data_IF_818840293147
#
_entry.id   IF_818840293147
#
_cell.length_a   1.000
_cell.length_b   1.000
_cell.length_c   1.000
_cell.angle_alpha   90.00
_cell.angle_beta   90.00
_cell.angle_gamma   90.00
#
_symmetry.space_group_name_H-M   'P 1'
#
loop_
_entity.id
_entity.type
_entity.pdbx_description
1 polymer ?
#
# COMPACT_ATOMS: atom_id res chain seq x y z
N UNK A 1 -26.36 47.33 -13.34
CA UNK A 1 -26.65 46.20 -14.18
C UNK A 1 -25.78 45.32 -15.08
N UNK A 2 -24.76 45.88 -15.55
CA UNK A 2 -23.72 45.38 -16.16
C UNK A 2 -22.48 44.74 -15.13
N UNK A 3 -22.18 45.83 -13.83
CA UNK A 3 -20.99 44.75 -13.33
C UNK A 3 -22.29 43.19 -12.36
N UNK A 4 -23.70 43.40 -12.48
CA UNK A 4 -24.12 42.52 -11.68
C UNK A 4 -24.27 40.95 -12.58
N UNK A 5 -24.20 41.54 -13.85
CA UNK A 5 -24.48 39.91 -14.45
C UNK A 5 -22.83 39.39 -14.73
N UNK A 6 -22.04 40.29 -14.91
CA UNK A 6 -20.39 40.27 -14.87
C UNK A 6 -20.05 39.29 -13.65
N UNK A 7 -20.68 39.64 -12.23
CA UNK A 7 -20.37 38.73 -11.24
C UNK A 7 -21.40 37.82 -11.91
N UNK A 8 -22.44 37.19 -11.78
CA UNK A 8 -23.09 36.32 -11.59
C UNK A 8 -22.33 35.16 -13.22
N UNK A 9 -21.62 36.04 -14.23
CA UNK A 9 -20.97 35.00 -14.90
C UNK A 9 -19.89 34.44 -14.49
N UNK A 10 -19.13 35.20 -13.56
CA UNK A 10 -18.09 34.83 -12.94
C UNK A 10 -18.21 34.10 -11.95
N UNK A 11 -18.95 33.76 -10.94
CA UNK A 11 -19.28 33.17 -10.06
C UNK A 11 -20.11 31.58 -10.93
N UNK A 12 -20.65 31.33 -11.95
CA UNK A 12 -21.62 30.39 -12.62
C UNK A 12 -20.39 29.80 -13.34
N UNK A 13 -19.20 30.43 -13.86
CA UNK A 13 -17.86 29.50 -14.01
C UNK A 13 -16.60 29.09 -13.03
N UNK A 14 -16.77 29.67 -12.15
CA UNK A 14 -16.44 28.99 -11.06
C UNK A 14 -17.05 27.86 -10.52
N UNK A 15 -18.15 27.75 -10.55
CA UNK A 15 -18.91 26.17 -9.99
C UNK A 15 -18.95 25.58 -11.12
N UNK A 16 -18.86 25.66 -12.32
CA UNK A 16 -18.50 24.44 -13.40
C UNK A 16 -17.07 24.09 -13.35
N UNK A 17 -16.44 25.19 -12.89
CA UNK A 17 -14.46 24.30 -13.22
C UNK A 17 -14.15 23.58 -11.89
N UNK A 18 -15.14 23.51 -10.63
CA UNK A 18 -15.46 23.23 -9.51
C UNK A 18 -15.65 21.31 -9.68
N UNK A 19 -16.84 21.44 -10.61
CA UNK A 19 -17.56 19.96 -11.00
C UNK A 19 -16.48 19.29 -12.05
N UNK A 20 -15.62 19.60 -12.15
CA UNK A 20 -14.17 19.10 -13.23
C UNK A 20 -13.31 18.38 -12.08
N UNK A 21 -13.39 18.17 -10.89
CA UNK A 21 -12.81 16.92 -10.29
C UNK A 21 -13.26 15.52 -11.04
N UNK A 22 -12.89 15.45 -12.09
CA UNK A 22 -12.38 14.18 -12.96
C UNK A 22 -12.20 13.42 -12.01
N UNK A 23 -13.15 12.28 -11.55
CA UNK A 23 -12.57 10.75 -10.97
C UNK A 23 -11.71 10.23 -11.57
N UNK A 24 -10.34 10.00 -11.61
CA UNK A 24 -9.89 9.65 -12.31
C UNK A 24 -10.10 8.21 -12.41
N UNK A 25 -10.82 7.19 -13.25
CA UNK A 25 -11.01 5.64 -13.20
C UNK A 25 -9.95 5.13 -13.07
N UNK A 26 -9.88 4.45 -11.69
CA UNK A 26 -8.86 3.30 -11.15
C UNK A 26 -8.60 2.17 -12.42
N UNK A 27 -7.71 1.45 -12.61
CA UNK A 27 -7.91 0.48 -13.52
C UNK A 27 -7.20 -0.67 -12.73
N UNK A 28 -7.80 -1.24 -12.01
CA UNK A 28 -7.14 -2.52 -11.44
C UNK A 28 -6.90 -3.42 -12.15
N UNK A 29 -5.72 -4.15 -11.39
CA UNK A 29 -4.86 -5.26 -12.29
C UNK A 29 -4.32 -4.81 -13.09
N UNK A 30 -4.43 -3.61 -13.94
CA UNK A 30 -2.95 -3.36 -14.95
C UNK A 30 -1.81 -4.03 -15.10
N UNK A 31 -2.15 -4.62 -16.46
CA UNK A 31 -0.69 -5.75 -16.87
C UNK A 31 -0.10 -4.65 -18.33
N UNK A 32 1.20 -5.02 -18.13
CA UNK A 32 1.85 -4.30 -19.23
C UNK A 32 3.54 -5.04 -19.47
N UNK A 33 3.33 -4.57 -21.26
CA UNK A 33 4.59 -5.51 -21.43
C UNK A 33 5.77 -4.76 -21.58
N UNK A 34 7.03 -5.15 -20.75
CA UNK A 34 8.20 -4.02 -20.74
C UNK A 34 9.28 -5.31 -21.42
N UNK A 35 10.11 -4.50 -21.87
CA UNK A 35 11.04 -5.10 -23.01
C UNK A 35 11.99 -6.05 -22.26
N UNK A 36 12.48 -5.35 -21.07
CA UNK A 36 13.69 -5.74 -20.18
C UNK A 36 12.73 -6.91 -18.94
N UNK A 37 11.68 -6.66 -18.82
CA UNK A 37 10.95 -7.34 -17.42
C UNK A 37 9.79 -8.23 -17.77
N UNK A 38 9.96 -8.37 -18.48
CA UNK A 38 8.74 -8.92 -19.28
C UNK A 38 6.98 -8.56 -19.16
N UNK A 39 6.50 -8.86 -18.50
CA UNK A 39 4.29 -8.74 -18.00
C UNK A 39 4.96 -7.72 -17.22
N UNK A 40 5.13 -6.59 -16.48
CA UNK A 40 4.47 -5.88 -15.52
C UNK A 40 2.83 -5.62 -15.53
N UNK A 41 3.03 -5.60 -13.62
CA UNK A 41 1.91 -5.05 -13.23
C UNK A 41 2.18 -3.58 -12.92
N UNK A 42 0.79 -2.78 -12.77
CA UNK A 42 0.95 -1.45 -12.42
C UNK A 42 -0.32 -0.83 -12.11
N UNK A 43 -0.29 0.20 -11.03
CA UNK A 43 -1.64 0.29 -10.23
C UNK A 43 -2.03 -0.39 -9.41
N UNK A 44 -3.43 -0.27 -8.86
CA UNK A 44 -3.85 -1.26 -8.10
C UNK A 44 -3.67 -2.46 -8.27
N UNK A 45 -3.71 -3.11 -7.86
CA UNK A 45 -3.42 -4.86 -7.70
C UNK A 45 -4.68 -5.47 -6.97
N UNK A 46 -5.17 -6.34 -7.09
CA UNK A 46 -5.79 -7.55 -6.17
C UNK A 46 -4.59 -8.54 -5.95
N UNK A 47 -4.82 -9.64 -5.02
CA UNK A 47 -4.21 -10.26 -4.56
C UNK A 47 -4.17 -11.27 -5.66
N UNK A 48 -5.23 -12.15 -6.37
CA UNK A 48 -5.44 -12.88 -7.32
C UNK A 48 -4.47 -12.52 -8.66
N UNK A 49 -3.74 -11.71 -9.11
CA UNK A 49 -2.78 -11.25 -9.94
C UNK A 49 -2.05 -11.73 -9.85
N UNK A 50 -1.83 -12.47 -8.50
CA UNK A 50 -0.08 -12.82 -7.91
C UNK A 50 -0.33 -14.21 -8.89
N UNK A 51 -0.93 -14.89 -8.13
CA UNK A 51 -1.41 -16.48 -8.38
C UNK A 51 -1.42 -16.79 -9.73
N UNK A 52 -1.17 -15.89 -10.78
CA UNK A 52 -1.19 -16.04 -11.98
C UNK A 52 0.11 -15.69 -12.89
N UNK A 53 0.29 -16.71 -13.97
CA UNK A 53 1.49 -16.89 -14.79
C UNK A 53 2.00 -14.92 -14.99
N UNK A 54 3.22 -14.84 -15.51
CA UNK A 54 4.15 -15.16 -14.32
C UNK A 54 4.76 -14.79 -13.15
N UNK A 55 3.80 -14.24 -12.30
CA UNK A 55 3.76 -13.81 -11.18
C UNK A 55 3.56 -14.66 -10.12
N UNK A 56 3.26 -16.22 -10.46
CA UNK A 56 3.02 -17.38 -9.60
C UNK A 56 4.36 -17.88 -9.00
N UNK A 57 5.61 -17.99 -10.38
CA UNK A 57 6.91 -18.69 -10.06
C UNK A 57 7.24 -18.27 -8.63
N UNK A 58 7.40 -16.63 -8.66
CA UNK A 58 7.87 -16.59 -7.33
C UNK A 58 7.04 -16.49 -6.64
N UNK A 59 5.94 -16.08 -6.24
CA UNK A 59 5.12 -15.47 -5.43
C UNK A 59 4.54 -16.73 -4.70
N UNK A 60 4.04 -17.89 -5.39
CA UNK A 60 3.51 -19.22 -4.51
C UNK A 60 4.74 -19.75 -3.58
N UNK A 61 5.54 -19.77 -4.20
CA UNK A 61 7.52 -20.49 -3.31
C UNK A 61 7.19 -19.79 -2.54
N UNK A 62 7.80 -18.33 -2.75
CA UNK A 62 8.04 -17.57 -1.26
C UNK A 62 6.80 -17.15 -0.68
N UNK A 63 5.42 -17.61 -0.57
CA UNK A 63 4.29 -17.76 0.19
C UNK A 63 4.73 -18.48 1.30
N UNK A 64 4.62 -19.96 0.48
CA UNK A 64 4.13 -20.99 1.14
C UNK A 64 5.80 -21.78 1.72
N UNK A 65 6.46 -21.76 1.35
CA UNK A 65 7.52 -21.88 1.95
C UNK A 65 7.91 -20.84 3.18
N UNK A 66 7.85 -19.60 3.49
CA UNK A 66 8.22 -18.91 4.73
C UNK A 66 7.62 -19.60 5.71
N UNK A 67 8.72 -19.44 6.77
CA UNK A 67 8.27 -19.79 8.09
C UNK A 67 8.08 -18.69 8.61
N UNK A 68 7.00 -18.50 9.47
CA UNK A 68 6.89 -17.44 10.49
C UNK A 68 7.27 -17.69 11.17
N UNK A 69 7.16 -16.60 12.21
CA UNK A 69 7.26 -16.42 13.70
C UNK A 69 6.05 -16.30 14.20
N UNK A 70 5.56 -17.19 14.81
CA UNK A 70 4.19 -17.71 15.74
C UNK A 70 3.83 -16.62 16.54
N UNK A 71 5.05 -16.16 17.13
CA UNK A 71 4.94 -15.37 18.70
C UNK A 71 4.72 -13.81 18.08
N UNK A 72 5.84 -13.69 16.94
CA UNK A 72 5.02 -12.25 16.58
C UNK A 72 3.72 -12.06 15.67
N UNK A 73 3.25 -12.81 15.35
CA UNK A 73 1.87 -13.03 14.44
C UNK A 73 1.13 -13.23 15.87
N UNK A 74 0.98 -13.73 16.85
CA UNK A 74 0.12 -13.67 18.29
C UNK A 74 0.53 -12.10 18.89
N UNK A 75 1.12 -11.62 18.60
CA UNK A 75 1.39 -9.99 19.12
C UNK A 75 0.93 -9.24 18.41
N UNK A 76 1.01 -9.49 16.97
CA UNK A 76 -0.03 -8.88 15.77
C UNK A 76 -1.55 -8.78 16.15
N UNK A 77 -1.80 -9.73 16.72
CA UNK A 77 -3.71 -10.09 16.91
C UNK A 77 -3.91 -9.22 17.80
N UNK A 78 -2.92 -9.33 19.40
CA UNK A 78 -3.09 -8.94 20.40
C UNK A 78 -2.78 -7.18 20.17
N UNK A 79 -2.34 -6.44 19.68
CA UNK A 79 -2.35 -5.50 19.51
C UNK A 79 -3.42 -4.56 18.07
N UNK A 80 -4.52 -5.53 17.96
CA UNK A 80 -5.49 -5.32 17.22
C UNK A 80 -4.70 -4.57 15.59
N UNK A 81 -4.24 -5.44 14.84
CA UNK A 81 -3.69 -5.45 13.49
C UNK A 81 -4.59 -4.81 12.58
N UNK A 82 -5.77 -5.54 12.53
CA UNK A 82 -6.84 -5.15 11.39
C UNK A 82 -7.55 -4.00 12.27
N UNK A 83 -7.12 -2.86 12.99
CA UNK A 83 -7.75 -1.72 12.88
C UNK A 83 -7.19 -0.97 12.12
N UNK A 84 -5.58 -1.11 11.76
CA UNK A 84 -5.12 -0.38 10.63
C UNK A 84 -5.40 -0.59 9.29
N UNK A 85 -5.13 0.09 8.47
CA UNK A 85 -4.77 0.20 7.29
C UNK A 85 -3.74 -0.06 6.69
N UNK A 86 -3.34 -1.02 5.80
CA UNK A 86 -1.67 -1.66 5.02
C UNK A 86 -2.32 -1.14 3.73
N UNK A 87 -1.03 -0.30 3.29
CA UNK A 87 -0.62 0.00 2.19
C UNK A 87 0.82 -0.66 1.26
N UNK A 88 0.91 -1.72 0.35
CA UNK A 88 1.92 -1.69 -0.51
C UNK A 88 2.54 -1.37 -1.33
N UNK A 89 3.69 -0.26 -1.79
CA UNK A 89 4.21 -0.76 -2.84
C UNK A 89 5.24 -1.21 -3.26
N UNK A 90 5.14 -1.81 -4.20
CA UNK A 90 5.84 -3.19 -4.84
C UNK A 90 6.06 -3.01 -6.20
N UNK A 91 7.34 -3.27 -7.04
CA UNK A 91 7.60 -3.59 -8.42
C UNK A 91 7.83 -5.45 -8.47
N UNK A 92 7.16 -6.19 -9.34
CA UNK A 92 7.39 -7.08 -10.16
C UNK A 92 8.10 -7.63 -11.09
N UNK A 93 9.35 -6.41 -10.74
CA UNK A 93 10.17 -6.89 -11.43
C UNK A 93 11.78 -6.59 -10.28
N UNK A 94 11.42 -6.42 -9.02
CA UNK A 94 12.04 -6.18 -8.00
C UNK A 94 12.37 -7.53 -7.25
N UNK A 95 13.29 -8.31 -7.17
CA UNK A 95 13.51 -9.34 -5.93
C UNK A 95 12.98 -9.20 -4.64
N UNK A 96 13.23 -8.12 -4.10
CA UNK A 96 13.03 -7.34 -2.79
C UNK A 96 11.37 -7.74 -2.55
N UNK A 97 10.83 -7.40 -3.77
CA UNK A 97 9.22 -7.18 -3.59
C UNK A 97 8.72 -8.71 -4.14
N UNK A 98 9.48 -9.16 -4.59
CA UNK A 98 9.30 -10.93 -5.06
C UNK A 98 9.67 -11.59 -3.27
N UNK A 99 10.29 -11.25 -2.73
CA UNK A 99 10.60 -12.13 -1.47
C UNK A 99 9.70 -11.67 -0.45
N UNK A 100 9.70 -10.20 -0.45
CA UNK A 100 9.23 -9.52 1.21
C UNK A 100 7.37 -9.64 0.99
N UNK A 101 6.46 -9.75 -0.37
CA UNK A 101 5.90 -9.18 -0.81
C UNK A 101 4.52 -10.73 -0.52
N UNK A 102 4.94 -11.82 -0.81
CA UNK A 102 4.46 -13.13 -0.76
C UNK A 102 4.32 -13.25 0.76
N UNK A 103 5.36 -13.08 1.34
CA UNK A 103 5.90 -13.31 3.11
C UNK A 103 4.68 -12.37 3.56
N UNK A 104 4.85 -11.30 3.44
CA UNK A 104 3.52 -10.40 4.20
C UNK A 104 2.41 -10.85 3.65
N UNK A 105 1.84 -11.79 2.48
CA UNK A 105 0.58 -11.94 2.93
C UNK A 105 0.46 -13.41 3.26
N UNK A 106 0.88 -13.72 3.64
CA UNK A 106 1.07 -15.40 4.68
C UNK A 106 0.98 -14.81 5.63
N UNK A 107 1.85 -13.76 6.53
CA UNK A 107 1.43 -13.29 7.77
C UNK A 107 0.17 -12.79 8.26
N UNK A 108 -0.47 -11.97 7.05
CA UNK A 108 -1.66 -11.30 7.03
C UNK A 108 -2.79 -12.15 7.34
N UNK A 109 -2.32 -13.50 6.33
CA UNK A 109 -3.50 -14.66 6.32
C UNK A 109 -3.65 -14.92 8.12
N UNK A 110 -2.09 -15.42 8.15
CA UNK A 110 -2.06 -16.03 9.72
C UNK A 110 -2.45 -14.86 10.66
N UNK A 111 -2.62 -13.80 11.07
CA UNK A 111 -3.08 -12.74 11.61
C UNK A 111 -4.41 -12.35 11.33
N UNK A 112 -5.58 -13.04 10.21
CA UNK A 112 -6.58 -12.96 10.42
C UNK A 112 -6.80 -11.56 10.23
N UNK A 113 -6.15 -10.70 9.01
CA UNK A 113 -6.01 -9.70 8.82
C UNK A 113 -7.12 -8.85 7.68
N UNK A 114 -7.99 -8.62 7.71
CA UNK A 114 -9.34 -7.96 6.94
C UNK A 114 -8.89 -7.61 5.30
N UNK A 115 -8.71 -7.89 4.32
CA UNK A 115 -8.47 -8.03 3.54
C UNK A 115 -8.57 -6.53 2.40
N UNK A 116 -9.86 -6.40 3.12
CA UNK A 116 -10.58 -4.72 2.70
C UNK A 116 -9.99 -3.45 3.20
N UNK A 117 -9.10 -4.20 4.04
CA UNK A 117 -8.24 -2.73 4.33
C UNK A 117 -6.45 -2.92 3.86
N UNK A 118 -5.95 -3.67 3.41
CA UNK A 118 -4.84 -4.02 2.03
C UNK A 118 -5.42 -3.44 1.07
N UNK A 119 -4.09 -2.39 0.55
CA UNK A 119 -3.81 -1.93 -0.92
C UNK A 119 -2.87 -2.32 -1.44
N UNK A 120 -2.47 -2.68 -2.76
CA UNK A 120 -1.33 -3.31 -3.12
C UNK A 120 -1.45 -2.46 -4.20
N UNK A 121 -0.01 -1.54 -4.42
CA UNK A 121 0.11 -0.60 -5.97
C UNK A 121 1.40 -0.94 -6.47
N UNK A 122 1.30 -1.43 -7.31
CA UNK A 122 2.30 -1.78 -7.97
C UNK A 122 3.10 -0.87 -9.10
N UNK A 123 4.52 -0.99 -9.02
CA UNK A 123 5.02 0.78 -9.69
C UNK A 123 6.07 0.02 -10.88
N UNK A 124 6.43 1.02 -11.94
CA UNK A 124 7.71 1.11 -12.71
C UNK A 124 8.66 0.81 -12.18
N UNK A 125 10.07 0.69 -13.00
CA UNK A 125 11.05 0.84 -12.70
C UNK A 125 11.55 2.28 -12.21
N UNK A 126 11.01 3.14 -12.35
CA UNK A 126 11.12 4.86 -12.21
C UNK A 126 10.25 4.63 -10.79
N UNK A 127 9.51 3.82 -10.20
CA UNK A 127 8.67 3.58 -9.03
C UNK A 127 7.35 4.62 -9.35
N UNK A 128 6.94 5.07 -10.46
CA UNK A 128 5.41 5.71 -10.47
C UNK A 128 4.79 4.32 -11.45
N UNK A 129 3.51 5.08 -10.28
CA UNK A 129 2.16 4.29 -10.67
C UNK A 129 1.05 5.03 -11.82
N UNK A 130 0.25 4.59 -12.61
CA UNK A 130 -0.23 5.02 -13.73
C UNK A 130 -0.97 6.67 -12.87
N UNK A 131 -1.68 6.38 -11.78
CA UNK A 131 -2.63 7.66 -11.00
C UNK A 131 -1.90 8.40 -9.98
N UNK A 132 -0.01 8.07 -9.80
CA UNK A 132 0.62 9.10 -9.49
C UNK A 132 0.37 8.61 -7.92
N UNK A 133 0.14 7.39 -7.23
CA UNK A 133 0.00 7.18 -6.00
C UNK A 133 1.28 7.29 -5.02
N UNK A 134 2.49 6.67 -5.86
CA UNK A 134 3.67 7.03 -5.29
C UNK A 134 3.55 8.61 -4.53
N UNK A 135 3.27 9.69 -5.64
CA UNK A 135 4.10 10.49 -4.83
C UNK A 135 2.97 10.91 -3.65
N UNK A 136 1.98 10.58 -3.53
CA UNK A 136 1.12 11.11 -1.88
C UNK A 136 2.21 10.44 -0.78
N UNK A 137 2.74 8.84 -1.01
CA UNK A 137 3.37 8.61 0.50
C UNK A 137 4.85 8.88 0.31
N UNK A 138 5.13 9.80 -0.71
CA UNK A 138 6.86 9.41 -0.97
C UNK A 138 7.38 8.08 -0.69
N UNK A 139 7.41 7.39 -1.48
CA UNK A 139 7.58 5.76 -2.28
C UNK A 139 8.98 6.72 -3.35
N UNK A 140 10.05 6.14 -2.82
CA UNK A 140 11.60 6.00 -2.79
C UNK A 140 12.11 5.17 -3.51
N UNK A 141 11.47 3.86 -2.45
CA UNK A 141 11.99 2.24 -2.70
C UNK A 141 11.15 1.63 -2.92
N UNK A 142 11.19 0.34 -3.19
CA UNK A 142 10.06 -0.98 -3.22
C UNK A 142 10.76 -2.29 -2.53
N UNK A 143 10.49 -3.07 -1.90
CA UNK A 143 8.48 -2.67 -1.61
C UNK A 143 8.96 -1.92 -0.24
N UNK A 144 8.02 -1.09 -0.10
CA UNK A 144 6.99 -0.13 1.05
C UNK A 144 6.12 -0.32 1.65
N UNK A 145 5.90 -0.66 2.68
CA UNK A 145 5.12 -1.56 3.47
C UNK A 145 4.61 0.06 4.57
N UNK A 146 3.57 0.18 4.92
CA UNK A 146 3.04 1.48 5.07
C UNK A 146 1.51 0.73 6.27
N UNK A 147 1.93 1.31 7.36
CA UNK A 147 0.49 1.17 8.05
C UNK A 147 0.26 2.70 8.65
N UNK A 148 -1.09 2.34 8.46
CA UNK A 148 -2.16 4.10 9.13
C UNK A 148 -2.97 3.42 9.99
N UNK A 149 -3.17 4.42 10.96
CA UNK A 149 -4.25 4.43 11.92
C UNK A 149 -5.25 5.54 11.42
N UNK A 150 -6.36 5.34 11.35
CA UNK A 150 -7.43 6.78 11.36
C UNK A 150 -6.92 7.89 10.29
N UNK A 151 -6.55 7.16 9.09
CA UNK A 151 -5.92 7.79 8.28
C UNK A 151 -4.63 8.54 8.30
N UNK A 152 -4.02 8.77 8.99
CA UNK A 152 -2.74 8.77 9.62
C UNK A 152 -1.67 7.87 9.55
N UNK A 153 -0.52 8.02 9.01
CA UNK A 153 0.79 7.36 8.36
C UNK A 153 1.44 6.70 10.26
N UNK A 154 1.63 5.47 10.61
CA UNK A 154 2.13 5.40 12.33
C UNK A 154 3.29 4.89 12.07
N UNK A 155 3.59 4.10 10.72
CA UNK A 155 4.90 3.43 10.31
C UNK A 155 5.20 3.05 9.39
N UNK A 156 5.92 3.11 8.61
CA UNK A 156 6.77 2.16 7.32
C UNK A 156 7.72 0.76 7.58
N UNK A 157 8.12 0.34 6.49
CA UNK A 157 9.06 -0.99 6.28
C UNK A 157 9.61 -0.51 4.70
N UNK A 158 10.70 -0.21 4.61
CA UNK A 158 11.56 -0.01 3.16
C UNK A 158 12.39 -0.83 2.84
N UNK A 159 12.03 -1.44 2.09
CA UNK A 159 13.13 -2.84 1.50
C UNK A 159 12.99 -4.11 2.65
N UNK A 160 14.01 -4.12 2.61
CA UNK A 160 14.00 -5.21 3.86
C UNK A 160 14.08 -4.93 5.67
N UNK A 161 12.97 -5.59 6.31
CA UNK A 161 12.92 -5.26 7.68
C UNK A 161 14.27 -5.54 8.46
N UNK A 162 13.98 -4.25 9.37
CA UNK A 162 15.08 -3.91 10.59
C UNK A 162 15.76 -5.32 11.03
N UNK A 163 14.23 -6.14 11.55
CA UNK A 163 14.90 -7.10 12.58
C UNK A 163 15.07 -8.63 11.90
N UNK A 164 14.82 -8.84 10.05
CA UNK A 164 15.17 -9.36 9.29
C UNK A 164 13.65 -10.25 9.41
N UNK A 165 12.44 -10.00 10.03
CA UNK A 165 11.03 -10.14 9.87
C UNK A 165 10.13 -9.20 9.53
N UNK A 166 9.09 -9.67 8.68
CA UNK A 166 8.17 -8.46 8.47
C UNK A 166 6.88 -8.44 9.69
N UNK A 167 7.38 -9.24 10.04
CA UNK A 167 5.70 -9.59 11.75
C UNK A 167 6.20 -8.81 12.60
N UNK A 168 7.57 -9.21 12.92
CA UNK A 168 8.61 -8.19 14.19
C UNK A 168 8.84 -6.81 13.94
N UNK A 169 8.98 -6.23 13.03
CA UNK A 169 8.63 -4.79 12.26
C UNK A 169 7.29 -3.88 12.73
N UNK A 170 6.02 -4.92 12.32
CA UNK A 170 4.87 -4.49 12.21
C UNK A 170 4.83 -4.37 13.75
N UNK A 171 4.91 -5.72 14.44
CA UNK A 171 4.67 -5.54 16.15
C UNK A 171 5.35 -4.13 16.75
N UNK A 172 6.40 -3.57 16.22
CA UNK A 172 7.43 -2.67 17.04
C UNK A 172 6.97 -1.60 16.62
N UNK A 173 5.62 -1.37 15.20
CA UNK A 173 5.36 -0.10 14.39
C UNK A 173 3.95 0.07 15.45
N UNK A 174 3.13 -1.27 15.75
CA UNK A 174 2.18 -0.96 16.60
C UNK A 174 2.68 -0.64 18.25
N UNK A 175 3.82 -0.99 18.77
CA UNK A 175 3.74 -0.93 20.02
C UNK A 175 4.51 0.72 20.47
N UNK A 176 5.12 1.14 18.93
CA UNK A 176 5.59 2.87 19.25
C UNK A 176 4.23 3.65 19.09
N UNK A 177 3.39 3.09 17.94
CA UNK A 177 2.90 3.60 17.89
C UNK A 177 1.56 3.79 19.53
N UNK A 178 1.05 3.01 20.23
CA UNK A 178 0.34 2.79 21.40
C UNK A 178 1.00 4.01 22.35
N UNK A 179 2.38 3.66 22.70
CA UNK A 179 3.01 4.80 23.39
C UNK A 179 2.75 5.96 22.87
N UNK A 180 3.03 6.11 21.99
CA UNK A 180 2.85 7.38 21.13
C UNK A 180 1.46 8.26 21.71
N UNK A 181 0.27 7.62 21.37
CA UNK A 181 -1.17 7.82 21.81
C UNK A 181 -1.34 8.12 22.87
N UNK A 182 -0.94 7.30 24.02
CA UNK A 182 -1.02 7.29 25.51
C UNK A 182 -0.55 8.68 26.08
N UNK A 183 0.70 9.03 25.49
CA UNK A 183 1.61 10.43 25.44
C UNK A 183 0.63 11.70 25.12
N UNK A 184 0.05 11.47 24.23
CA UNK A 184 -0.46 12.65 23.39
C UNK A 184 -1.81 12.73 24.73
N UNK A 185 -2.79 11.88 24.93
CA UNK A 185 -4.12 11.79 25.77
C UNK A 185 -3.83 12.06 27.18
N UNK A 186 -2.20 12.16 27.77
CA UNK A 186 -2.40 12.38 28.76
C UNK A 186 -0.97 13.81 28.72
N UNK A 187 -0.89 14.55 27.74
CA UNK A 187 -0.61 15.79 27.85
C UNK A 187 -1.33 16.82 28.08
#
# INVERSE_FOLDING_TARGET
MKKFITNIVVFSSLFLAAQQLSAQKVVVNRKVDSQKDGKMLLGAQLKEQFLKAPYADWYVKEHDEYAIDKQAVSELRKGKLGSYDIIVFMGTWCEDSHRDVPRLMKILEEANYPESKLTIIAVNRKKESPAGEESLYNIQKVPTIILKRYGKEVGRIIEMPTTGYIERDLVQILKKNDSSVIKEIFK
#
